data_IF_495344162855
#
_entry.id   IF_495344162855
#
_cell.length_a   1.000
_cell.length_b   1.000
_cell.length_c   1.000
_cell.angle_alpha   90.00
_cell.angle_beta   90.00
_cell.angle_gamma   90.00
#
_symmetry.space_group_name_H-M   'P 1'
#
loop_
_entity.id
_entity.type
_entity.pdbx_description
1 polymer ?
#
# COMPACT_ATOMS: atom_id res chain seq x y z
N UNK A 1 19.23 11.82 -16.23
CA UNK A 1 18.09 11.10 -16.07
C UNK A 1 18.45 9.90 -16.95
N UNK A 2 18.54 9.81 -18.20
CA UNK A 2 18.92 8.54 -19.14
C UNK A 2 19.60 7.37 -18.70
N UNK A 3 20.92 7.94 -17.66
CA UNK A 3 21.49 7.34 -17.30
C UNK A 3 21.00 5.82 -15.90
N UNK A 4 19.98 6.83 -15.41
CA UNK A 4 19.26 5.91 -14.17
C UNK A 4 18.21 4.89 -14.86
N UNK A 5 17.73 4.96 -16.32
CA UNK A 5 16.83 4.02 -17.13
C UNK A 5 17.29 3.15 -17.25
N UNK A 6 19.09 3.22 -18.30
CA UNK A 6 19.20 2.14 -18.76
C UNK A 6 19.78 1.42 -17.58
N UNK A 7 19.54 1.66 -16.16
CA UNK A 7 20.80 0.63 -15.13
C UNK A 7 19.96 0.11 -14.65
N UNK A 8 18.05 0.20 -14.70
CA UNK A 8 17.14 -1.12 -14.33
C UNK A 8 17.13 -1.74 -15.03
N UNK A 9 17.28 -2.86 -14.00
CA UNK A 9 17.62 -4.67 -13.89
C UNK A 9 15.92 -5.23 -15.07
N UNK A 10 16.13 -6.16 -15.89
CA UNK A 10 14.23 -6.61 -16.78
C UNK A 10 13.57 -6.53 -15.61
N UNK A 11 13.90 -7.74 -14.61
CA UNK A 11 12.89 -8.30 -13.64
C UNK A 11 12.09 -6.69 -12.99
N UNK A 12 13.01 -5.85 -12.24
CA UNK A 12 12.29 -4.74 -12.62
C UNK A 12 11.29 -4.18 -13.05
N UNK A 13 11.81 -4.04 -14.23
CA UNK A 13 11.08 -3.83 -15.07
C UNK A 13 9.75 -4.85 -15.65
N UNK A 14 10.04 -5.98 -15.64
CA UNK A 14 8.82 -6.52 -15.93
C UNK A 14 7.66 -6.53 -14.58
N UNK A 15 8.32 -6.24 -13.23
CA UNK A 15 7.49 -5.97 -11.73
C UNK A 15 6.52 -4.74 -12.04
N UNK A 16 7.65 -3.71 -12.58
CA UNK A 16 6.39 -2.54 -13.12
C UNK A 16 5.59 -2.59 -13.71
N UNK A 17 5.96 -2.25 -14.91
CA UNK A 17 4.83 -2.73 -15.95
C UNK A 17 3.74 -3.89 -15.88
N UNK A 18 4.43 -5.19 -14.76
CA UNK A 18 2.96 -5.76 -14.50
C UNK A 18 2.45 -5.74 -13.26
N UNK A 19 2.77 -4.59 -12.46
CA UNK A 19 2.32 -4.01 -11.53
C UNK A 19 0.95 -3.04 -11.92
N UNK A 20 1.33 -2.24 -13.07
CA UNK A 20 0.34 -1.23 -13.49
C UNK A 20 -0.97 -2.36 -14.39
N UNK A 21 -0.81 -3.31 -15.30
CA UNK A 21 -1.85 -3.80 -15.73
C UNK A 21 -2.41 -5.23 -15.17
N UNK A 22 -1.08 -5.44 -13.44
CA UNK A 22 -2.06 -6.47 -12.57
C UNK A 22 -3.10 -5.06 -11.40
N UNK A 23 -2.65 -3.96 -11.19
CA UNK A 23 -3.33 -2.89 -10.51
C UNK A 23 -4.62 -2.70 -10.82
N UNK A 24 -4.35 -2.38 -12.61
CA UNK A 24 -6.23 -1.86 -13.60
C UNK A 24 -6.88 -2.93 -13.43
N UNK A 25 -6.17 -4.16 -13.76
CA UNK A 25 -6.72 -5.72 -13.30
C UNK A 25 -7.93 -5.74 -12.42
N UNK A 26 -7.41 -5.48 -10.92
CA UNK A 26 -8.28 -5.29 -9.90
C UNK A 26 -8.85 -4.24 -9.65
N UNK A 27 -8.34 -3.10 -9.91
CA UNK A 27 -9.49 -1.75 -9.67
C UNK A 27 -10.29 -1.68 -10.63
N UNK A 28 -10.23 -2.33 -11.95
CA UNK A 28 -11.19 -2.31 -12.91
C UNK A 28 -12.77 -3.53 -12.32
N UNK A 29 -12.44 -4.34 -11.19
CA UNK A 29 -13.47 -5.29 -10.92
C UNK A 29 -13.58 -5.08 -9.39
N UNK A 30 -12.80 -5.38 -8.46
CA UNK A 30 -13.04 -5.64 -7.18
C UNK A 30 -14.03 -3.84 -6.78
N UNK A 31 -13.52 -2.90 -6.75
CA UNK A 31 -14.86 -1.98 -6.09
C UNK A 31 -16.07 -1.81 -6.89
N UNK A 32 -16.41 -2.94 -8.00
CA UNK A 32 -17.28 -2.91 -8.28
C UNK A 32 -18.32 -4.43 -8.02
N UNK A 33 -17.60 -5.28 -7.32
CA UNK A 33 -17.86 -6.43 -6.54
C UNK A 33 -19.22 -5.89 -5.63
N UNK A 34 -19.10 -5.15 -4.83
CA UNK A 34 -20.09 -5.48 -3.80
C UNK A 34 -21.35 -4.89 -4.41
N UNK A 35 -21.41 -3.87 -5.58
CA UNK A 35 -22.43 -3.74 -6.15
C UNK A 35 -22.81 -4.88 -6.88
N UNK A 36 -22.33 -5.47 -7.65
CA UNK A 36 -22.65 -6.82 -8.99
C UNK A 36 -23.18 -8.02 -7.78
N UNK A 37 -22.61 -8.64 -6.54
CA UNK A 37 -23.32 -9.60 -5.77
C UNK A 37 -24.67 -9.00 -5.15
N UNK A 38 -24.64 -7.41 -4.85
CA UNK A 38 -26.06 -6.99 -4.35
C UNK A 38 -27.06 -6.80 -5.64
N UNK A 39 -26.70 -6.57 -6.62
CA UNK A 39 -27.59 -6.69 -7.85
C UNK A 39 -27.86 -7.41 -8.86
N UNK A 40 -26.98 -8.16 -9.04
CA UNK A 40 -26.74 -9.02 -9.78
C UNK A 40 -27.27 -10.72 -9.10
N UNK A 41 -26.47 -11.33 -8.04
CA UNK A 41 -26.43 -12.50 -7.42
C UNK A 41 -27.64 -12.32 -6.57
N UNK A 42 -28.21 -11.13 -6.18
CA UNK A 42 -29.35 -10.71 -4.97
C UNK A 42 -28.82 -11.18 -3.72
N UNK A 43 -27.28 -11.04 -3.28
CA UNK A 43 -26.75 -11.22 -2.08
C UNK A 43 -27.12 -10.00 -1.13
N UNK A 44 -27.29 -10.35 0.29
CA UNK A 44 -27.63 -9.07 1.21
C UNK A 44 -26.39 -8.41 1.49
N UNK A 45 -26.65 -6.97 1.58
CA UNK A 45 -25.34 -5.93 1.76
C UNK A 45 -24.59 -6.32 2.62
N UNK A 46 -24.80 -7.04 3.39
CA UNK A 46 -23.86 -7.84 4.89
C UNK A 46 -23.13 -8.55 4.52
N UNK A 47 -23.65 -9.80 3.67
CA UNK A 47 -22.63 -10.91 2.61
C UNK A 47 -21.87 -10.09 1.94
N UNK A 48 -22.44 -8.96 1.08
CA UNK A 48 -21.01 -8.41 -0.08
C UNK A 48 -20.16 -7.90 0.97
N UNK A 49 -20.06 -6.97 2.41
CA UNK A 49 -19.83 -6.47 3.15
C UNK A 49 -18.35 -7.57 3.39
N UNK A 50 -19.16 -8.51 4.05
CA UNK A 50 -18.30 -9.44 4.51
C UNK A 50 -17.53 -10.15 3.17
N UNK A 51 -17.68 -10.00 2.22
CA UNK A 51 -16.64 -10.82 0.86
C UNK A 51 -15.47 -9.36 0.55
N UNK A 52 -15.69 -8.49 0.57
CA UNK A 52 -14.96 -7.81 0.87
C UNK A 52 -13.86 -7.80 2.40
N UNK A 53 -14.32 -7.57 3.54
CA UNK A 53 -13.88 -7.83 4.31
C UNK A 53 -12.64 -8.85 4.09
N UNK A 54 -12.99 -10.21 3.72
CA UNK A 54 -12.53 -11.38 4.18
C UNK A 54 -11.02 -11.18 3.52
N UNK A 55 -10.99 -10.53 2.32
CA UNK A 55 -9.42 -9.75 1.45
C UNK A 55 -8.59 -9.52 2.32
N UNK A 56 -9.22 -8.29 2.61
CA UNK A 56 -8.19 -7.43 3.75
C UNK A 56 -7.60 -7.99 4.86
N UNK A 57 -8.65 -8.85 5.78
CA UNK A 57 -8.06 -9.50 7.11
C UNK A 57 -7.42 -10.64 6.91
N UNK A 58 -7.67 -11.87 5.50
CA UNK A 58 -6.80 -12.71 5.24
C UNK A 58 -5.09 -12.18 4.52
N UNK A 59 -5.53 -11.19 4.05
CA UNK A 59 -4.32 -10.17 3.28
C UNK A 59 -3.24 -9.81 4.68
N UNK A 60 -3.63 -9.17 5.46
CA UNK A 60 -3.11 -8.57 7.47
C UNK A 60 -2.28 -9.80 7.82
N UNK A 61 -3.45 -10.50 8.25
CA UNK A 61 -2.70 -11.82 9.00
C UNK A 61 -1.47 -12.41 7.90
N UNK A 62 -1.98 -12.83 6.69
CA UNK A 62 -1.00 -13.49 5.95
C UNK A 62 0.58 -12.90 5.42
N UNK A 63 0.13 -11.32 5.28
CA UNK A 63 1.12 -10.42 5.14
C UNK A 63 3.00 -10.88 5.33
N UNK A 64 3.03 -11.07 7.05
CA UNK A 64 4.09 -11.37 7.77
C UNK A 64 4.42 -12.95 6.67
N UNK A 65 3.78 -13.63 6.75
CA UNK A 65 3.97 -15.16 6.67
C UNK A 65 4.73 -15.22 4.99
N UNK A 66 3.96 -14.17 3.78
CA UNK A 66 4.41 -14.12 2.96
C UNK A 66 5.73 -13.69 2.52
N UNK A 67 5.86 -12.50 3.43
CA UNK A 67 7.32 -12.49 3.66
C UNK A 67 8.74 -13.39 4.13
N UNK A 68 8.11 -13.99 5.22
CA UNK A 68 8.58 -15.12 5.55
C UNK A 68 8.64 -16.27 4.51
N UNK A 69 8.41 -17.03 3.94
CA UNK A 69 8.16 -18.00 2.92
C UNK A 69 8.63 -17.55 1.65
N UNK A 70 8.97 -15.67 1.11
CA UNK A 70 9.91 -15.57 0.11
C UNK A 70 11.24 -15.52 0.59
N UNK A 71 11.41 -15.26 1.85
CA UNK A 71 12.81 -15.42 2.52
C UNK A 71 13.40 -16.95 2.36
N UNK A 72 12.49 -17.97 2.74
CA UNK A 72 12.63 -19.59 3.04
C UNK A 72 12.99 -20.02 1.88
N UNK A 73 11.45 -19.77 0.75
CA UNK A 73 11.66 -20.80 -0.30
C UNK A 73 12.46 -19.57 -1.62
N UNK A 74 12.70 -18.19 -1.89
CA UNK A 74 12.96 -17.91 -2.66
C UNK A 74 12.34 -17.04 -3.69
N UNK A 75 12.76 -15.80 -3.77
CA UNK A 75 11.55 -14.78 -4.40
C UNK A 75 10.59 -15.53 -5.56
N UNK A 76 11.28 -16.32 -6.25
CA UNK A 76 10.81 -16.59 -7.53
C UNK A 76 10.04 -17.67 -7.45
N UNK A 77 10.38 -18.81 -6.59
CA UNK A 77 8.65 -19.77 -6.34
C UNK A 77 7.47 -19.06 -5.83
N UNK A 78 7.73 -17.86 -4.86
CA UNK A 78 6.67 -17.56 -3.86
C UNK A 78 6.16 -16.17 -5.40
N UNK A 79 6.55 -15.44 -5.78
CA UNK A 79 5.99 -15.02 -7.05
C UNK A 79 5.37 -15.74 -7.77
N UNK A 80 5.90 -16.69 -8.63
CA UNK A 80 4.97 -17.26 -9.55
C UNK A 80 3.62 -17.99 -8.85
N UNK A 81 3.67 -18.69 -7.55
CA UNK A 81 2.87 -19.29 -6.68
C UNK A 81 1.53 -17.91 -6.84
N UNK A 82 2.09 -16.92 -6.28
CA UNK A 82 1.22 -15.65 -6.44
C UNK A 82 0.57 -15.50 -7.68
N UNK A 83 1.06 -15.47 -8.25
CA UNK A 83 0.30 -14.76 -9.52
C UNK A 83 -0.44 -15.81 -10.32
N UNK A 84 0.49 -17.11 -10.51
CA UNK A 84 -1.05 -17.72 -11.18
C UNK A 84 -2.32 -18.08 -9.97
N UNK A 85 -1.96 -17.90 -8.21
CA UNK A 85 -2.96 -17.80 -7.77
C UNK A 85 -3.87 -16.90 -7.85
N UNK A 86 -3.34 -15.47 -8.49
CA UNK A 86 -4.26 -14.34 -9.10
C UNK A 86 -4.71 -14.98 -10.17
N UNK A 87 -4.29 -15.36 -10.94
CA UNK A 87 -4.94 -16.16 -12.55
C UNK A 87 -5.94 -16.56 -12.09
N UNK A 88 -5.91 -18.09 -11.39
CA UNK A 88 -7.03 -18.68 -10.75
C UNK A 88 -8.04 -18.14 -10.02
N UNK A 89 -7.66 -16.89 -9.18
CA UNK A 89 -8.73 -16.21 -8.41
C UNK A 89 -9.44 -15.85 -9.73
N UNK A 90 -9.00 -14.89 -10.19
CA UNK A 90 -9.99 -13.58 -11.16
C UNK A 90 -10.77 -14.82 -12.41
N UNK A 91 -10.03 -16.16 -12.86
CA UNK A 91 -10.82 -17.03 -13.26
C UNK A 91 -11.94 -17.68 -12.75
N UNK A 92 -11.73 -18.04 -11.11
CA UNK A 92 -12.80 -18.30 -10.26
C UNK A 92 -13.98 -16.90 -10.04
N UNK A 93 -13.57 -15.44 -9.99
CA UNK A 93 -14.58 -14.83 -9.87
C UNK A 93 -15.58 -15.15 -11.43
N UNK A 94 -14.63 -15.04 -12.55
CA UNK A 94 -15.73 -14.81 -13.78
C UNK A 94 -16.44 -15.72 -13.88
N UNK A 95 -16.20 -17.09 -13.40
CA UNK A 95 -17.01 -18.45 -13.86
C UNK A 95 -17.95 -18.46 -12.47
N UNK A 96 -18.10 -17.66 -11.20
CA UNK A 96 -18.73 -18.19 -10.04
C UNK A 96 -20.62 -17.58 -10.11
N UNK A 97 -20.88 -18.60 -9.79
CA UNK A 97 -22.29 -18.66 -9.59
C UNK A 97 -23.03 -18.53 -8.53
N UNK A 98 -22.44 -19.27 -7.39
CA UNK A 98 -22.47 -19.19 -6.24
C UNK A 98 -22.07 -18.00 -5.37
N UNK A 99 -22.51 -17.42 -4.49
CA UNK A 99 -22.09 -15.95 -3.59
C UNK A 99 -20.98 -16.67 -2.88
N UNK A 100 -20.95 -17.60 -2.28
CA UNK A 100 -19.67 -18.67 -1.74
C UNK A 100 -18.82 -18.55 -2.35
N UNK A 101 -18.53 -18.51 -3.46
CA UNK A 101 -17.18 -18.88 -4.48
C UNK A 101 -16.82 -17.39 -4.67
N UNK A 102 -17.62 -16.27 -4.40
CA UNK A 102 -16.99 -15.29 -4.56
C UNK A 102 -16.33 -14.67 -2.94
N UNK A 103 -16.62 -15.29 -1.64
CA UNK A 103 -15.93 -15.26 -0.90
C UNK A 103 -15.00 -16.03 -0.82
N UNK A 104 -15.01 -16.95 -1.33
CA UNK A 104 -13.18 -17.93 -1.10
C UNK A 104 -12.50 -17.32 -1.78
N UNK A 105 -13.19 -16.96 -3.51
CA UNK A 105 -12.15 -16.12 -4.03
C UNK A 105 -11.49 -15.00 -3.48
N UNK A 106 -12.34 -13.86 -3.07
CA UNK A 106 -11.94 -13.20 -2.53
C UNK A 106 -10.63 -12.88 -1.26
N UNK A 107 -11.12 -13.80 -0.71
CA UNK A 107 -10.65 -15.13 0.60
C UNK A 107 -8.80 -15.09 -0.01
N UNK A 108 -8.72 -15.88 -1.31
CA UNK A 108 -7.91 -16.25 -1.87
C UNK A 108 -7.22 -14.66 -2.89
N UNK A 109 -7.76 -14.25 -2.69
CA UNK A 109 -7.31 -12.93 -3.53
C UNK A 109 -6.20 -11.81 -2.71
N UNK A 110 -7.06 -11.75 -1.17
CA UNK A 110 -6.37 -11.42 -0.13
C UNK A 110 -5.05 -11.96 -0.01
N UNK A 111 -4.82 -13.60 -0.26
CA UNK A 111 -3.83 -14.42 0.26
C UNK A 111 -2.84 -14.29 -0.99
N UNK A 112 -2.94 -13.97 -1.97
CA UNK A 112 -2.09 -13.92 -3.61
C UNK A 112 -1.43 -12.45 -3.26
N UNK A 113 -2.58 -11.40 -2.79
CA UNK A 113 -1.26 -10.33 -2.10
C UNK A 113 -0.70 -10.25 -1.56
N UNK A 114 -1.08 -10.84 -0.29
CA UNK A 114 0.14 -10.82 1.07
C UNK A 114 1.20 -11.89 0.63
N UNK A 115 1.26 -12.61 -0.25
CA UNK A 115 2.57 -13.32 -0.49
C UNK A 115 3.29 -12.30 -1.89
N UNK A 116 2.39 -12.04 -2.93
CA UNK A 116 3.41 -11.46 -3.87
C UNK A 116 3.56 -9.70 -3.05
N UNK A 117 3.30 -9.08 -2.68
CA UNK A 117 3.52 -7.60 -2.01
C UNK A 117 4.52 -7.44 -1.40
N UNK A 118 5.22 -8.12 -0.44
CA UNK A 118 6.60 -7.90 0.20
C UNK A 118 7.11 -9.03 -0.38
N UNK A 119 7.43 -9.82 -1.09
CA UNK A 119 8.04 -10.81 -2.35
C UNK A 119 8.66 -10.01 -3.19
N UNK A 120 7.69 -9.16 -4.35
CA UNK A 120 8.00 -8.04 -5.29
C UNK A 120 9.02 -7.04 -4.52
N UNK A 121 8.54 -6.39 -3.56
CA UNK A 121 9.56 -5.42 -2.70
C UNK A 121 10.79 -5.80 -2.59
N UNK A 122 10.87 -7.07 -1.67
CA UNK A 122 12.07 -7.56 -1.59
C UNK A 122 13.01 -8.08 -2.75
N UNK A 123 12.51 -8.46 -3.98
CA UNK A 123 13.17 -8.56 -5.25
C UNK A 123 12.91 -7.49 -5.63
N UNK A 124 12.46 -6.26 -5.64
CA UNK A 124 13.01 -5.21 -6.22
C UNK A 124 14.22 -4.77 -5.86
N UNK A 125 14.63 -4.64 -3.95
CA UNK A 125 15.11 -4.28 -3.84
C UNK A 125 17.07 -5.01 -4.20
N UNK A 126 16.41 -6.27 -4.11
CA UNK A 126 17.59 -7.63 -4.01
C UNK A 126 18.40 -6.89 -5.33
N UNK A 127 17.43 -6.91 -6.56
CA UNK A 127 17.68 -6.80 -7.96
C UNK A 127 18.39 -5.37 -8.50
N UNK A 128 18.43 -4.36 -7.15
CA UNK A 128 18.48 -3.17 -7.76
C UNK A 128 19.66 -2.46 -7.09
N UNK A 129 20.39 -1.99 -7.89
CA UNK A 129 21.80 -0.93 -6.78
C UNK A 129 20.81 0.33 -6.27
N UNK A 130 22.17 0.48 -4.95
CA UNK A 130 21.71 1.29 -3.70
C UNK A 130 21.11 2.37 -4.19
N UNK A 131 22.00 3.04 -4.75
CA UNK A 131 21.74 4.58 -5.91
C UNK A 131 20.48 4.59 -6.91
N UNK A 132 19.88 3.26 -7.30
CA UNK A 132 18.76 2.96 -8.02
C UNK A 132 17.49 2.60 -7.50
N UNK A 133 17.63 2.05 -6.30
CA UNK A 133 16.19 1.74 -5.22
C UNK A 133 15.26 2.20 -5.07
N UNK A 134 15.50 3.57 -4.62
CA UNK A 134 14.59 4.54 -4.59
C UNK A 134 13.63 4.94 -5.70
N UNK A 135 14.37 5.03 -7.11
CA UNK A 135 14.01 5.31 -8.26
C UNK A 135 12.80 3.93 -8.81
N UNK A 136 12.88 2.75 -8.39
CA UNK A 136 12.31 1.79 -8.71
C UNK A 136 11.39 1.42 -7.63
N UNK A 137 11.62 2.00 -6.54
CA UNK A 137 10.53 1.82 -5.47
C UNK A 137 9.17 2.90 -6.10
N UNK A 138 9.57 4.09 -6.59
CA UNK A 138 9.21 5.67 -6.48
C UNK A 138 8.75 4.65 -8.39
N UNK A 139 9.00 4.16 -9.43
CA UNK A 139 8.36 3.60 -10.28
C UNK A 139 7.21 2.64 -10.50
N UNK A 140 7.77 1.80 -9.22
CA UNK A 140 6.17 0.86 -9.04
C UNK A 140 5.70 1.86 -8.01
N UNK A 141 5.49 3.15 -7.02
CA UNK A 141 4.76 3.40 -6.90
C UNK A 141 3.61 3.81 -7.69
N UNK A 142 4.21 4.94 -8.80
CA UNK A 142 3.60 5.48 -10.09
C UNK A 142 2.38 4.30 -11.21
N UNK A 143 3.64 2.76 -10.93
CA UNK A 143 2.69 2.04 -11.64
C UNK A 143 1.15 1.63 -10.90
N UNK A 144 1.44 1.62 -9.71
CA UNK A 144 0.48 1.50 -8.69
C UNK A 144 -0.97 2.52 -8.82
N UNK A 145 -0.58 3.78 -9.01
CA UNK A 145 -1.49 4.69 -8.85
C UNK A 145 -2.04 4.94 -10.87
N UNK A 146 -1.20 4.51 -11.71
CA UNK A 146 -1.99 4.40 -12.79
C UNK A 146 -2.82 3.20 -12.68
N UNK A 147 -2.25 2.41 -12.67
CA UNK A 147 -3.60 1.20 -12.62
C UNK A 147 -4.81 1.36 -12.07
N UNK A 148 -4.57 2.36 -10.80
CA UNK A 148 -5.87 2.61 -9.92
C UNK A 148 -6.36 3.20 -10.79
N UNK A 149 -5.96 4.58 -11.08
CA UNK A 149 -6.66 5.64 -12.40
C UNK A 149 -7.01 5.06 -13.27
N UNK A 150 -6.92 4.44 -14.08
CA UNK A 150 -7.15 3.77 -15.16
C UNK A 150 -8.49 2.31 -15.03
N UNK A 151 -7.72 1.50 -14.30
CA UNK A 151 -9.04 0.52 -13.79
C UNK A 151 -10.33 0.69 -13.64
N UNK A 152 -10.81 1.77 -12.41
CA UNK A 152 -12.34 1.87 -12.08
C UNK A 152 -12.79 2.44 -13.81
N UNK A 153 -12.36 3.33 -14.30
CA UNK A 153 -13.01 4.16 -15.94
C UNK A 153 -13.54 2.70 -16.92
N UNK A 154 -12.00 2.03 -17.00
CA UNK A 154 -12.34 0.42 -17.99
C UNK A 154 -13.79 -0.32 -17.34
N UNK A 155 -13.51 -0.34 -15.88
CA UNK A 155 -14.60 -1.50 -14.96
C UNK A 155 -16.22 -0.67 -15.51
N UNK A 156 -16.09 0.50 -15.79
CA UNK A 156 -17.09 1.18 -15.73
C UNK A 156 -17.80 0.96 -17.74
N UNK A 157 -16.87 1.05 -18.42
CA UNK A 157 -17.22 1.02 -19.65
C UNK A 157 -17.74 -0.79 -19.78
N UNK A 158 -16.79 -1.80 -19.30
CA UNK A 158 -16.96 -3.13 -19.38
C UNK A 158 -17.90 -3.74 -18.96
N UNK A 159 -18.75 -2.36 -17.99
CA UNK A 159 -19.81 -3.02 -17.23
C UNK A 159 -19.55 -4.36 -15.68
N UNK A 160 -18.49 -3.56 -15.03
CA UNK A 160 -18.45 -3.97 -14.09
C UNK A 160 -19.10 -4.97 -12.88
N UNK A 161 -20.21 -4.08 -12.56
CA UNK A 161 -21.16 -3.99 -11.99
C UNK A 161 -22.59 -4.61 -12.39
N UNK A 162 -22.48 -5.19 -13.68
CA UNK A 162 -23.38 -5.95 -14.19
C UNK A 162 -23.02 -7.43 -14.82
N UNK A 163 -21.47 -7.46 -15.22
CA UNK A 163 -21.43 -8.49 -15.94
C UNK A 163 -20.01 -9.20 -15.33
N UNK A 164 -19.31 -10.79 -15.68
CA UNK A 164 -18.54 -10.80 -15.10
C UNK A 164 -16.77 -10.89 -15.93
N UNK A 165 -17.19 -10.28 -17.06
CA UNK A 165 -16.25 -10.04 -18.32
C UNK A 165 -14.98 -9.33 -17.57
N UNK A 166 -14.98 -7.90 -16.45
CA UNK A 166 -13.94 -7.43 -16.20
C UNK A 166 -13.25 -8.62 -15.68
N UNK A 167 -13.61 -9.90 -14.76
CA UNK A 167 -12.99 -10.73 -14.04
C UNK A 167 -12.09 -11.41 -15.04
N UNK A 168 -12.97 -11.96 -16.18
CA UNK A 168 -12.17 -12.81 -17.41
C UNK A 168 -11.06 -12.04 -17.80
N UNK A 169 -11.22 -10.48 -18.34
CA UNK A 169 -10.43 -10.01 -18.51
C UNK A 169 -8.67 -9.71 -17.47
N UNK A 170 -9.42 -9.52 -15.98
CA UNK A 170 -8.16 -9.80 -14.85
C UNK A 170 -7.77 -11.01 -14.83
N UNK A 171 -8.14 -12.29 -14.84
CA UNK A 171 -7.38 -13.37 -15.35
C UNK A 171 -6.38 -13.38 -16.51
N UNK A 172 -6.77 -12.86 -17.83
CA UNK A 172 -5.88 -13.10 -18.74
C UNK A 172 -4.67 -11.99 -18.63
N UNK A 173 -5.28 -10.53 -18.28
CA UNK A 173 -4.24 -10.01 -17.44
C UNK A 173 -2.75 -10.62 -16.34
N UNK A 174 -3.49 -11.63 -15.93
CA UNK A 174 -3.07 -11.93 -14.94
C UNK A 174 -1.89 -13.11 -15.22
N UNK A 175 -3.09 -13.90 -16.50
CA UNK A 175 -2.05 -15.05 -16.89
C UNK A 175 -0.79 -14.73 -18.07
N UNK A 176 -1.44 -13.47 -18.52
CA UNK A 176 0.26 -12.71 -19.59
C UNK A 176 1.58 -12.59 -18.41
N UNK A 177 1.00 -11.79 -17.40
CA UNK A 177 2.06 -11.42 -16.52
C UNK A 177 3.27 -12.57 -15.78
N UNK A 178 2.26 -13.65 -15.81
CA UNK A 178 2.70 -14.93 -15.16
C UNK A 178 3.19 -15.64 -16.07
N UNK A 179 3.41 -15.52 -17.30
CA UNK A 179 3.89 -16.07 -18.31
C UNK A 179 5.34 -15.04 -18.44
N UNK A 180 5.07 -14.17 -18.76
CA UNK A 180 6.28 -13.01 -19.04
C UNK A 180 7.13 -13.12 -17.53
N UNK A 181 6.88 -13.49 -16.95
CA UNK A 181 7.51 -13.55 -14.93
C UNK A 181 7.95 -15.13 -15.04
N UNK A 182 7.37 -16.25 -16.06
CA UNK A 182 8.12 -17.10 -16.10
C UNK A 182 9.08 -17.35 -16.98
N UNK A 183 9.21 -16.67 -17.80
CA UNK A 183 10.07 -16.25 -19.43
C UNK A 183 11.97 -15.39 -18.58
N UNK A 184 10.65 -14.51 -17.70
CA UNK A 184 12.12 -13.50 -17.15
C UNK A 184 12.88 -14.07 -16.23
N UNK A 185 12.27 -15.26 -15.54
CA UNK A 185 13.32 -15.84 -14.13
C UNK A 185 13.84 -17.00 -14.86
N UNK A 186 13.33 -17.25 -16.30
CA UNK A 186 14.81 -18.36 -17.11
C UNK A 186 15.85 -17.42 -17.92
N UNK A 187 16.28 -16.60 -17.71
CA UNK A 187 16.70 -15.72 -18.45
C UNK A 187 17.25 -14.99 -17.68
N UNK A 188 16.94 -14.29 -16.30
CA UNK A 188 17.77 -14.02 -15.33
C UNK A 188 17.88 -14.58 -14.09
N UNK A 189 19.19 -14.73 -13.42
CA UNK A 189 19.41 -15.20 -12.37
C UNK A 189 18.72 -14.19 -11.58
N UNK A 190 17.94 -14.73 -10.06
CA UNK A 190 17.79 -14.09 -8.53
C UNK A 190 18.96 -13.99 -8.02
N UNK A 191 19.64 -13.08 -6.89
CA UNK A 191 20.25 -12.97 -6.63
C UNK A 191 20.26 -13.99 -5.46
N UNK A 192 20.68 -14.96 -5.35
CA UNK A 192 20.69 -16.07 -4.26
C UNK A 192 20.38 -15.32 -2.88
N UNK A 193 19.46 -15.13 -2.26
CA UNK A 193 19.46 -14.87 -0.65
C UNK A 193 20.35 -15.84 -0.12
N UNK A 194 21.49 -15.40 0.24
CA UNK A 194 22.12 -16.77 1.12
C UNK A 194 21.03 -17.61 1.70
N UNK A 195 21.09 -18.70 1.02
CA UNK A 195 19.58 -19.75 1.63
C UNK A 195 20.47 -19.87 3.15
N UNK A 196 20.29 -18.96 3.96
CA UNK A 196 20.31 -19.47 5.74
C UNK A 196 19.80 -19.95 5.94
N UNK A 197 20.12 -21.23 6.05
CA UNK A 197 19.58 -21.98 7.21
C UNK A 197 18.54 -22.01 7.77
N UNK A 198 16.97 -22.60 7.31
CA UNK A 198 16.35 -22.75 7.96
C UNK A 198 15.94 -21.99 9.33
N UNK A 199 15.44 -20.49 8.87
CA UNK A 199 15.02 -19.48 9.60
C UNK A 199 13.54 -20.47 9.40
N UNK A 200 13.00 -20.50 10.82
CA UNK A 200 12.17 -20.88 11.90
C UNK A 200 11.18 -19.74 11.73
N UNK A 201 9.77 -20.11 11.35
CA UNK A 201 8.68 -18.88 11.69
C UNK A 201 9.17 -18.13 12.66
N UNK A 202 9.11 -18.66 14.46
CA UNK A 202 9.69 -18.46 15.42
C UNK A 202 11.04 -17.05 15.52
N UNK A 203 11.64 -17.65 15.12
CA UNK A 203 13.42 -17.06 14.84
C UNK A 203 12.68 -15.71 14.37
N UNK A 204 12.02 -15.91 12.70
CA UNK A 204 12.01 -14.23 12.38
C UNK A 204 11.01 -13.70 13.26
N UNK A 205 10.21 -13.93 13.48
CA UNK A 205 8.94 -13.12 14.52
C UNK A 205 9.70 -12.74 15.42
N UNK A 206 10.56 -13.40 15.81
CA UNK A 206 11.36 -12.87 17.78
C UNK A 206 12.71 -11.72 17.06
N UNK A 207 13.24 -11.67 16.04
CA UNK A 207 13.72 -10.94 14.70
C UNK A 207 13.24 -9.80 15.01
N UNK A 208 12.01 -9.92 14.88
CA UNK A 208 11.53 -8.57 13.67
C UNK A 208 11.08 -8.10 14.47
N UNK A 209 10.60 -8.36 16.08
CA UNK A 209 10.28 -7.77 17.14
C UNK A 209 11.01 -7.19 18.04
N UNK A 210 12.47 -8.41 18.59
CA UNK A 210 13.36 -7.41 18.81
C UNK A 210 14.18 -6.42 18.08
N UNK A 211 13.73 -5.97 17.07
CA UNK A 211 14.22 -4.72 16.29
C UNK A 211 13.18 -3.66 16.81
N UNK A 212 13.70 -2.80 17.48
CA UNK A 212 13.00 -1.83 18.31
C UNK A 212 12.65 -0.45 17.27
N UNK A 213 13.59 -0.59 16.65
CA UNK A 213 13.71 0.39 15.79
C UNK A 213 12.16 0.22 14.77
N UNK A 214 12.18 -0.93 13.63
CA UNK A 214 11.20 -1.35 12.91
C UNK A 214 10.07 -1.28 13.75
N UNK A 215 9.86 -2.19 15.25
CA UNK A 215 8.39 -2.02 15.72
C UNK A 215 7.72 -0.58 15.98
N UNK A 216 8.92 0.09 16.27
CA UNK A 216 8.41 1.56 16.33
C UNK A 216 8.26 2.72 15.64
N UNK A 217 8.84 1.86 14.19
CA UNK A 217 8.22 2.82 13.06
C UNK A 217 7.25 2.00 12.32
N UNK A 218 6.65 0.83 12.77
CA UNK A 218 5.46 0.13 12.61
C UNK A 218 4.35 0.92 13.55
N UNK A 219 4.37 1.10 14.41
CA UNK A 219 3.70 1.68 15.18
C UNK A 219 3.30 2.99 14.79
N UNK A 220 4.14 3.92 14.34
CA UNK A 220 3.97 4.88 13.74
C UNK A 220 3.41 5.37 12.25
N UNK A 221 4.03 3.93 11.38
CA UNK A 221 3.30 3.75 10.50
C UNK A 221 1.81 3.38 10.42
N UNK A 222 1.27 2.34 11.53
CA UNK A 222 0.02 2.21 11.46
C UNK A 222 -0.95 3.12 11.96
N UNK A 223 -0.51 4.43 12.58
CA UNK A 223 -0.92 5.83 12.97
C UNK A 223 -1.29 6.69 12.03
N UNK A 224 -0.26 6.77 10.93
CA UNK A 224 0.05 7.52 9.61
C UNK A 224 -0.93 6.51 8.54
N UNK A 225 -1.47 5.65 8.23
CA UNK A 225 -2.11 4.79 7.74
C UNK A 225 -3.79 5.45 8.20
N UNK A 226 -3.41 5.13 9.19
CA UNK A 226 -5.01 5.47 10.31
C UNK A 226 -5.34 6.84 9.54
N UNK A 227 -4.75 7.54 9.59
CA UNK A 227 -4.89 9.21 9.03
C UNK A 227 -5.48 9.01 7.77
N UNK A 228 -4.31 8.67 6.37
CA UNK A 228 -4.57 8.37 5.11
C UNK A 228 -5.97 7.64 4.87
N UNK A 229 -6.33 6.79 5.59
CA UNK A 229 -7.38 5.87 5.38
C UNK A 229 -8.50 6.72 5.00
N UNK A 230 -8.62 8.11 6.33
CA UNK A 230 -10.02 8.56 6.14
C UNK A 230 -10.29 9.76 4.93
N UNK A 231 -9.48 9.99 3.60
CA UNK A 231 -9.53 10.26 2.19
C UNK A 231 -10.58 9.98 1.82
N UNK A 232 -10.26 8.38 1.83
CA UNK A 232 -11.87 7.69 1.11
C UNK A 232 -12.84 7.19 1.53
N UNK A 233 -12.99 7.42 2.84
CA UNK A 233 -14.06 6.80 3.81
C UNK A 233 -14.63 8.23 4.52
N UNK A 234 -13.91 8.24 5.84
CA UNK A 234 -14.86 9.76 6.18
C UNK A 234 -14.82 11.03 5.79
N UNK A 235 -13.90 11.08 4.68
CA UNK A 235 -14.32 12.37 4.42
C UNK A 235 -15.18 11.80 2.86
N UNK A 236 -15.49 11.09 2.70
CA UNK A 236 -16.12 10.84 1.03
C UNK A 236 -17.93 10.77 1.98
N UNK A 237 -17.89 10.24 3.14
CA UNK A 237 -19.09 9.98 4.12
C UNK A 237 -19.62 11.57 4.71
N UNK A 238 -18.24 12.15 5.15
CA UNK A 238 -18.56 13.82 5.31
C UNK A 238 -19.17 14.86 4.34
N UNK A 239 -18.49 14.57 3.28
CA UNK A 239 -18.83 15.34 1.97
C UNK A 239 -19.91 15.89 1.11
N UNK A 240 -20.49 14.09 1.59
CA UNK A 240 -21.87 13.44 1.28
C UNK A 240 -23.18 13.78 1.77
N UNK A 241 -23.01 14.02 3.04
CA UNK A 241 -23.68 14.61 4.10
C UNK A 241 -23.78 15.68 4.85
N UNK A 242 -22.31 16.74 4.55
CA UNK A 242 -22.16 17.94 5.04
C UNK A 242 -23.00 18.97 4.44
N UNK A 243 -23.77 19.78 5.12
CA UNK A 243 -24.61 20.99 4.63
C UNK A 243 -23.76 22.37 4.10
N UNK A 244 -22.33 22.11 3.96
CA UNK A 244 -21.67 23.13 3.99
C UNK A 244 -21.06 23.32 2.38
N UNK A 245 -21.49 22.01 2.34
CA UNK A 245 -20.67 21.88 0.43
C UNK A 245 -21.83 21.15 -0.26
N UNK A 246 -22.45 21.90 -1.37
CA UNK A 246 -23.03 21.67 -2.42
C UNK A 246 -23.02 20.80 -3.24
N UNK A 247 -23.42 19.67 -3.41
CA UNK A 247 -23.48 18.76 -4.36
C UNK A 247 -22.06 17.93 -3.94
N UNK A 248 -21.83 17.54 -2.26
CA UNK A 248 -20.60 16.85 -1.84
C UNK A 248 -20.31 15.54 -2.47
N UNK A 249 -20.94 14.80 -2.75
CA UNK A 249 -20.65 13.85 -3.60
C UNK A 249 -19.60 13.83 -4.80
N UNK A 250 -20.41 14.86 -5.97
CA UNK A 250 -19.93 15.41 -6.67
C UNK A 250 -18.13 16.11 -6.67
N UNK A 251 -18.00 16.62 -5.43
CA UNK A 251 -17.35 17.25 -5.15
C UNK A 251 -16.09 16.51 -4.41
N UNK A 252 -16.39 14.97 -4.31
CA UNK A 252 -15.71 14.34 -3.49
C UNK A 252 -14.94 13.80 -4.58
N UNK A 253 -15.86 13.16 -5.79
CA UNK A 253 -15.21 12.84 -7.11
C UNK A 253 -14.33 13.74 -7.88
N UNK A 254 -14.49 14.93 -7.58
CA UNK A 254 -13.58 15.87 -8.29
C UNK A 254 -12.42 15.95 -7.14
N UNK A 255 -12.40 16.13 -6.11
CA UNK A 255 -11.55 15.41 -4.92
C UNK A 255 -10.14 14.25 -5.36
N UNK A 256 -11.04 13.19 -5.75
CA UNK A 256 -10.67 11.92 -5.95
C UNK A 256 -9.53 12.21 -7.31
N UNK A 257 -9.91 12.99 -8.26
CA UNK A 257 -9.33 13.13 -9.78
C UNK A 257 -7.97 13.59 -9.12
N UNK A 258 -8.66 15.04 -8.64
CA UNK A 258 -7.48 16.14 -7.87
C UNK A 258 -6.00 15.39 -7.49
N UNK A 259 -6.32 14.39 -6.40
CA UNK A 259 -5.69 13.80 -5.68
C UNK A 259 -4.66 13.04 -6.49
N UNK A 260 -5.23 11.99 -7.66
CA UNK A 260 -4.79 11.13 -8.47
C UNK A 260 -3.27 11.90 -9.56
N UNK A 261 -4.27 13.27 -9.67
CA UNK A 261 -3.35 14.04 -10.82
C UNK A 261 -2.43 14.39 -9.95
N UNK A 262 -2.52 15.06 -8.53
CA UNK A 262 -0.93 15.63 -8.08
C UNK A 262 -0.46 15.05 -7.70
N UNK A 263 -0.66 13.61 -7.49
CA UNK A 263 0.08 12.65 -6.77
C UNK A 263 1.23 12.10 -8.36
N UNK A 264 0.75 12.38 -9.31
CA UNK A 264 1.51 12.33 -10.54
C UNK A 264 2.28 13.44 -10.84
N UNK A 265 2.22 14.47 -10.21
CA UNK A 265 2.32 16.02 -10.83
C UNK A 265 3.52 16.02 -9.90
N UNK A 266 2.98 15.83 -9.09
CA UNK A 266 4.38 16.31 -7.19
C UNK A 266 5.00 14.93 -6.99
N UNK A 267 4.59 13.44 -7.38
CA UNK A 267 5.65 12.53 -6.62
C UNK A 267 7.19 12.69 -7.02
N UNK A 268 7.61 13.27 -8.12
CA UNK A 268 9.21 13.36 -8.70
C UNK A 268 9.53 14.49 -8.17
N UNK A 269 9.35 15.57 -7.79
CA UNK A 269 9.80 16.70 -7.49
C UNK A 269 9.72 17.14 -5.58
N UNK A 270 9.12 16.42 -5.34
CA UNK A 270 8.76 15.87 -3.81
C UNK A 270 10.08 14.90 -3.27
N UNK A 271 9.74 13.77 -4.52
CA UNK A 271 10.74 13.05 -3.84
C UNK A 271 12.16 13.11 -4.38
N UNK A 272 12.69 14.21 -5.23
CA UNK A 272 13.85 14.51 -5.13
C UNK A 272 14.69 15.79 -3.89
N UNK A 273 13.28 16.18 -3.82
CA UNK A 273 13.55 17.03 -2.11
C UNK A 273 14.00 16.23 -1.49
N UNK A 274 13.29 14.88 -1.03
CA UNK A 274 13.22 14.41 0.11
C UNK A 274 14.28 12.98 0.35
N UNK A 275 15.04 12.79 -0.86
CA UNK A 275 16.01 11.62 -1.00
C UNK A 275 17.45 12.46 -0.52
N UNK A 276 17.05 13.84 0.09
CA UNK A 276 18.35 14.50 0.62
C UNK A 276 18.40 14.48 2.12
N UNK A 277 17.13 13.91 3.03
CA UNK A 277 17.01 14.16 4.14
C UNK A 277 16.99 12.25 4.15
N UNK A 278 16.43 11.87 5.90
CA UNK A 278 16.25 10.74 6.09
C UNK A 278 15.07 10.37 6.03
N UNK A 279 14.58 8.85 5.45
CA UNK A 279 13.40 8.20 4.67
C UNK A 279 12.69 8.87 6.11
N UNK A 280 12.89 8.42 7.11
CA UNK A 280 12.18 8.63 8.35
C UNK A 280 11.47 10.10 8.74
N UNK A 281 12.31 10.81 8.60
CA UNK A 281 12.03 12.77 8.45
C UNK A 281 10.97 12.56 7.67
N UNK A 282 10.94 12.25 6.27
CA UNK A 282 9.73 12.16 5.44
C UNK A 282 8.72 11.37 5.53
N UNK A 283 8.55 10.47 6.35
CA UNK A 283 7.56 10.02 6.82
C UNK A 283 6.75 10.92 8.23
N UNK A 284 7.71 11.95 8.99
CA UNK A 284 7.45 12.21 9.98
C UNK A 284 6.45 13.31 9.37
N UNK A 285 7.33 14.38 8.17
CA UNK A 285 6.49 15.31 7.38
C UNK A 285 5.05 15.08 6.87
N UNK A 286 5.36 13.63 6.15
CA UNK A 286 4.08 13.24 5.13
C UNK A 286 2.81 12.91 6.80
N UNK A 287 3.43 12.71 7.74
CA UNK A 287 1.99 12.49 8.74
C UNK A 287 1.86 14.13 9.43
N UNK A 288 2.64 14.38 9.74
CA UNK A 288 1.99 16.24 9.88
C UNK A 288 1.12 16.66 9.02
N UNK A 289 2.21 16.70 7.70
CA UNK A 289 0.94 17.18 6.26
C UNK A 289 -0.36 16.94 6.71
N UNK A 290 -0.75 14.80 6.62
CA UNK A 290 -1.93 14.12 6.28
C UNK A 290 -2.66 14.63 7.72
N UNK A 291 -2.03 14.86 9.13
CA UNK A 291 -3.16 15.38 10.22
C UNK A 291 -3.20 16.74 9.94
N UNK A 292 -2.86 17.56 9.82
CA UNK A 292 -2.40 19.03 9.29
C UNK A 292 -3.99 19.22 8.28
N UNK A 293 -3.87 18.32 7.60
CA UNK A 293 -5.40 18.61 6.50
C UNK A 293 -6.04 17.97 6.86
N UNK A 294 -6.57 16.61 7.74
CA UNK A 294 -7.47 16.56 8.36
C UNK A 294 -7.97 17.38 9.67
N UNK A 295 -7.03 18.18 10.25
CA UNK A 295 -6.96 19.31 11.21
C UNK A 295 -8.20 20.63 10.46
N UNK A 296 -7.64 20.71 9.19
CA UNK A 296 -8.13 21.97 8.46
C UNK A 296 -9.42 21.78 7.87
N UNK A 297 -9.68 20.56 8.05
CA UNK A 297 -10.99 20.39 7.44
C UNK A 297 -12.09 20.38 8.50
N UNK A 298 -11.48 20.80 10.02
CA UNK A 298 -12.17 21.25 11.25
C UNK A 298 -13.06 22.49 10.82
N UNK A 299 -12.76 23.51 10.05
CA UNK A 299 -12.75 24.59 9.95
C UNK A 299 -13.29 25.45 8.52
N UNK A 300 -13.03 24.77 7.35
CA UNK A 300 -12.63 25.06 5.95
C UNK A 300 -13.49 23.97 5.66
N UNK A 301 -14.15 24.68 4.93
CA UNK A 301 -15.42 23.88 4.29
C UNK A 301 -15.93 24.32 2.49
N UNK A 302 -15.47 25.38 2.28
CA UNK A 302 -15.41 26.17 0.66
C UNK A 302 -14.53 25.25 0.06
N UNK A 303 -14.84 25.14 -1.51
CA UNK A 303 -14.39 24.66 -2.58
C UNK A 303 -12.56 24.83 -2.83
N UNK A 304 -12.11 25.88 -2.22
CA UNK A 304 -11.26 26.74 -2.38
C UNK A 304 -9.68 26.16 -1.47
N UNK A 305 -10.21 26.12 -0.45
CA UNK A 305 -9.94 25.51 0.87
C UNK A 305 -9.70 24.19 0.57
N UNK A 306 -11.11 23.49 0.25
CA UNK A 306 -11.11 21.91 0.00
C UNK A 306 -9.86 21.55 -1.24
N UNK A 307 -9.94 22.09 -1.62
CA UNK A 307 -8.62 21.76 -2.66
C UNK A 307 -7.58 22.47 -2.76
N UNK A 308 -7.08 23.15 -1.65
CA UNK A 308 -6.10 23.35 -1.20
C UNK A 308 -5.82 22.06 -0.33
N UNK A 309 -6.55 21.82 0.67
CA UNK A 309 -6.31 20.93 1.84
C UNK A 309 -5.38 19.54 1.08
N UNK A 310 -6.20 19.55 0.46
CA UNK A 310 -6.19 17.80 -0.83
C UNK A 310 -4.52 17.94 -1.30
N UNK A 311 -4.47 19.10 -2.23
CA UNK A 311 -3.42 19.22 -2.35
C UNK A 311 -1.55 18.94 -1.48
N UNK A 312 -1.96 19.50 0.01
CA UNK A 312 -1.31 19.29 1.29
C UNK A 312 -1.64 17.93 1.38
N UNK A 313 -2.70 17.36 1.88
CA UNK A 313 -2.84 15.84 1.66
C UNK A 313 -1.92 15.26 0.70
N UNK A 314 -1.65 15.28 0.05
CA UNK A 314 -1.44 14.42 -1.06
C UNK A 314 0.11 14.51 -1.58
N UNK A 315 0.49 15.71 -0.89
CA UNK A 315 2.10 15.85 -0.72
C UNK A 315 2.01 15.06 0.55
N UNK A 316 1.94 14.90 1.78
CA UNK A 316 2.04 14.18 2.65
C UNK A 316 1.83 12.61 2.17
N UNK A 317 1.04 12.06 1.67
CA UNK A 317 0.73 11.15 1.22
C UNK A 317 1.97 10.22 0.03
N UNK A 318 2.46 11.21 -0.54
CA UNK A 318 3.85 11.19 -1.54
C UNK A 318 5.02 11.24 -0.49
N UNK A 319 5.13 12.03 0.14
CA UNK A 319 6.25 11.81 1.16
C UNK A 319 6.20 10.22 1.86
N UNK A 320 5.10 9.74 2.25
CA UNK A 320 4.88 9.10 3.23
C UNK A 320 4.88 7.62 2.69
N UNK A 321 4.30 7.20 1.23
CA UNK A 321 4.39 6.08 0.93
C UNK A 321 5.72 6.08 -0.28
N UNK A 322 6.17 7.11 -0.43
CA UNK A 322 7.46 7.07 -1.66
C UNK A 322 8.63 6.61 -0.52
N UNK A 323 9.10 6.71 0.30
CA UNK A 323 9.74 6.91 1.72
C UNK A 323 10.16 5.55 2.40
N UNK A 324 8.78 5.08 2.46
CA UNK A 324 8.45 3.67 3.42
C UNK A 324 8.91 2.49 2.96
N UNK A 325 9.30 2.51 1.52
CA UNK A 325 9.90 1.13 1.35
C UNK A 325 11.01 1.27 0.93
N UNK A 326 11.64 2.51 1.07
CA UNK A 326 12.87 2.78 0.93
C UNK A 326 13.53 2.33 2.84
N UNK A 327 12.91 3.12 3.69
CA UNK A 327 13.22 2.84 5.33
C UNK A 327 12.93 1.97 5.37
N UNK A 328 12.11 0.55 5.04
CA UNK A 328 11.78 -0.66 5.44
C UNK A 328 13.49 -1.62 5.10
N UNK A 329 14.04 -1.07 3.16
CA UNK A 329 14.98 -1.50 3.01
C UNK A 329 16.09 -1.18 3.55
N UNK A 330 16.39 -0.39 4.10
CA UNK A 330 17.61 0.18 5.31
C UNK A 330 17.87 -0.36 6.62
N UNK A 331 16.46 -0.34 7.27
CA UNK A 331 16.75 -0.81 8.31
C UNK A 331 16.58 -2.49 8.38
N UNK A 332 16.17 -3.30 7.41
CA UNK A 332 15.68 -4.93 7.43
C UNK A 332 17.34 -5.26 7.16
N UNK A 333 17.50 -6.64 8.11
CA UNK A 333 18.33 -7.50 7.67
C UNK A 333 18.31 -8.05 6.40
N UNK A 334 19.93 -7.76 5.47
CA UNK A 334 19.91 -8.44 4.00
C UNK A 334 19.16 -10.00 3.55
N UNK A 335 19.00 -10.77 4.98
CA UNK A 335 18.41 -12.31 4.94
C UNK A 335 16.79 -11.88 5.52
N UNK A 336 16.30 -11.24 5.71
CA UNK A 336 15.24 -11.32 6.19
C UNK A 336 13.92 -9.92 5.66
N UNK A 337 14.63 -9.42 4.63
CA UNK A 337 13.78 -8.69 3.88
C UNK A 337 12.57 -8.54 3.42
N UNK A 338 11.92 -9.75 3.20
CA UNK A 338 10.91 -10.36 2.79
C UNK A 338 10.22 -10.38 4.14
N UNK A 339 10.60 -10.84 5.11
CA UNK A 339 9.74 -10.80 6.33
C UNK A 339 9.50 -9.12 7.16
N UNK A 340 10.32 -8.58 6.93
CA UNK A 340 10.50 -7.06 7.32
C UNK A 340 9.11 -6.48 6.43
N UNK A 341 9.65 -6.58 5.10
CA UNK A 341 7.89 -6.06 4.37
C UNK A 341 6.76 -6.66 4.38
N UNK A 342 7.06 -7.85 4.77
CA UNK A 342 5.74 -8.98 4.95
C UNK A 342 4.86 -8.05 6.37
N UNK A 343 5.96 -8.06 7.49
CA UNK A 343 5.84 -7.53 8.58
C UNK A 343 4.96 -5.77 8.78
N UNK A 344 5.47 -5.41 7.46
CA UNK A 344 4.74 -3.77 7.30
C UNK A 344 3.13 -4.03 6.71
N UNK A 345 2.48 -5.38 6.17
CA UNK A 345 1.47 -5.24 6.00
C UNK A 345 0.55 -5.27 7.43
N UNK A 346 1.05 -5.27 8.66
CA UNK A 346 0.07 -4.85 9.90
C UNK A 346 0.20 -3.24 10.10
N UNK A 347 0.61 -2.36 8.97
CA UNK A 347 0.51 -1.31 8.81
C UNK A 347 -1.09 -0.82 8.52
N UNK A 348 -1.45 -1.86 7.63
CA UNK A 348 -3.19 -2.02 7.16
C UNK A 348 -3.92 -1.73 8.36
N UNK A 349 -3.80 -2.37 9.59
CA UNK A 349 -4.62 -2.05 10.70
C UNK A 349 -5.02 -0.88 10.76
N UNK A 350 -4.09 0.36 10.96
CA UNK A 350 -4.31 1.69 9.87
C UNK A 350 -5.50 1.89 8.90
N UNK A 351 -5.61 1.13 8.01
CA UNK A 351 -6.48 1.67 7.26
C UNK A 351 -7.89 0.52 7.51
N UNK A 352 -7.89 -0.23 8.57
CA UNK A 352 -9.26 -1.25 9.10
C UNK A 352 -9.69 -0.04 10.00
N UNK A 353 -9.06 0.20 11.00
CA UNK A 353 -9.57 0.68 12.03
C UNK A 353 -10.12 2.17 11.75
N UNK A 354 -9.42 2.77 11.05
CA UNK A 354 -9.71 4.04 10.29
C UNK A 354 -11.40 4.78 10.06
N UNK A 355 -11.54 3.60 8.28
CA UNK A 355 -12.89 4.01 8.46
C UNK A 355 -13.95 4.07 9.56
N UNK A 356 -13.82 2.80 10.28
CA UNK A 356 -14.49 2.28 11.47
C UNK A 356 -14.39 3.67 12.54
N UNK A 357 -13.54 4.37 13.09
CA UNK A 357 -13.59 5.58 13.84
C UNK A 357 -14.56 6.58 13.31
N UNK A 358 -13.52 6.74 12.18
CA UNK A 358 -14.50 8.37 11.64
C UNK A 358 -16.21 8.12 11.18
N UNK A 359 -16.50 6.49 10.86
CA UNK A 359 -17.84 6.10 11.08
C UNK A 359 -18.47 6.60 12.07
N UNK A 360 -18.20 5.93 13.26
CA UNK A 360 -18.62 6.17 14.49
C UNK A 360 -18.29 7.61 14.99
N UNK A 361 -17.43 8.44 14.97
CA UNK A 361 -17.87 9.75 15.10
C UNK A 361 -18.15 10.75 13.96
N UNK A 362 -18.97 10.29 12.65
CA UNK A 362 -20.03 11.05 12.22
C UNK A 362 -21.51 10.41 12.80
N UNK A 363 -21.76 9.46 13.15
CA UNK A 363 -22.65 8.98 14.03
C UNK A 363 -22.75 9.80 15.01
N UNK A 364 -21.56 10.03 15.84
CA UNK A 364 -21.64 11.09 17.23
C UNK A 364 -21.81 12.33 17.05
N UNK A 365 -21.87 12.91 16.32
CA UNK A 365 -21.32 14.25 16.15
C UNK A 365 -22.28 14.86 15.06
N UNK A 366 -22.63 14.02 14.12
CA UNK A 366 -22.97 14.49 12.07
C UNK A 366 -22.01 15.45 11.48
N UNK A 367 -22.27 15.49 10.59
CA UNK A 367 -21.95 15.98 9.51
C UNK A 367 -21.85 17.53 9.82
N UNK A 368 -22.78 17.93 10.74
CA UNK A 368 -23.05 19.65 11.15
C UNK A 368 -21.57 19.74 12.24
N UNK A 369 -20.92 18.94 12.25
CA UNK A 369 -19.90 19.59 13.69
C UNK A 369 -18.76 19.03 13.09
N UNK A 370 -18.09 19.48 12.51
CA UNK A 370 -17.02 18.43 11.44
C UNK A 370 -15.94 19.13 12.06
N UNK A 371 -15.88 20.21 13.31
CA UNK A 371 -14.89 19.71 13.99
C UNK A 371 -13.90 18.85 14.94
N UNK A 372 -15.53 18.28 15.71
CA UNK A 372 -14.71 17.09 16.84
C UNK A 372 -14.43 16.20 16.04
N UNK A 373 -15.44 15.78 15.21
CA UNK A 373 -14.75 14.29 14.37
C UNK A 373 -13.21 14.47 13.63
N UNK A 374 -13.26 15.92 12.74
CA UNK A 374 -11.84 15.84 12.17
C UNK A 374 -10.47 16.13 13.33
N UNK A 375 -10.97 17.17 14.16
CA UNK A 375 -9.77 17.23 15.00
C UNK A 375 -9.55 16.03 16.06
N UNK A 376 -10.44 15.17 16.35
CA UNK A 376 -10.21 13.85 16.78
C UNK A 376 -8.95 12.74 15.79
N UNK A 377 -9.78 12.65 14.67
CA UNK A 377 -8.86 12.05 13.77
C UNK A 377 -7.40 12.66 13.62
N UNK A 378 -7.54 13.82 13.80
CA UNK A 378 -5.70 14.67 13.73
C UNK A 378 -5.27 14.20 14.63
N UNK A 379 -5.71 14.51 15.69
CA UNK A 379 -4.74 14.25 17.58
C UNK A 379 -4.09 13.03 17.18
N UNK A 380 -5.21 11.53 16.75
CA UNK A 380 -5.00 10.22 16.78
C UNK A 380 -3.74 10.04 16.20
N UNK A 381 -3.91 10.90 14.29
CA UNK A 381 -3.10 10.52 13.44
C UNK A 381 -1.71 10.77 14.32
N UNK A 382 -1.34 12.42 14.37
CA UNK A 382 -0.55 13.28 14.46
C UNK A 382 0.67 12.45 15.82
N UNK A 383 -0.58 11.24 16.86
CA UNK A 383 0.58 10.56 17.89
C UNK A 383 1.24 9.39 16.70
N UNK A 384 1.17 9.59 15.46
CA UNK A 384 2.46 8.61 14.80
C UNK A 384 3.89 9.49 14.78
N UNK A 385 3.79 10.35 15.23
CA UNK A 385 5.38 11.67 15.04
C UNK A 385 6.03 11.15 16.25
N UNK A 386 5.64 11.40 16.86
CA UNK A 386 6.25 10.90 18.49
C UNK A 386 6.81 9.33 18.43
N UNK A 387 6.09 8.73 18.00
CA UNK A 387 7.13 7.11 17.66
C UNK A 387 7.92 6.77 16.58
N UNK A 388 7.77 7.56 15.38
CA UNK A 388 8.63 8.06 14.07
C UNK A 388 9.90 9.20 14.75
N UNK A 389 9.88 10.01 15.94
CA UNK A 389 10.78 10.56 16.24
C UNK A 389 11.50 9.68 17.03
N UNK A 390 10.86 9.03 17.93
CA UNK A 390 11.63 8.03 18.55
C UNK A 390 12.54 6.75 17.94
N UNK A 391 11.74 6.15 16.75
CA UNK A 391 12.72 5.35 15.73
C UNK A 391 13.89 6.45 15.17
N UNK A 392 13.87 7.73 15.10
CA UNK A 392 15.31 8.16 13.95
C UNK A 392 15.74 8.58 15.07
N UNK A 393 15.92 8.82 16.21
CA UNK A 393 16.72 8.93 17.45
C UNK A 393 17.41 7.37 17.46
N UNK A 394 16.47 6.54 17.44
CA UNK A 394 17.19 5.06 18.03
C UNK A 394 18.39 5.02 16.50
N UNK A 395 17.99 4.74 15.34
CA UNK A 395 18.42 4.68 14.42
C UNK A 395 19.55 5.67 14.61
N UNK A 396 19.82 6.54 14.64
CA UNK A 396 20.88 7.49 14.71
C UNK A 396 22.31 7.40 15.71
N UNK A 397 21.19 6.78 16.95
CA UNK A 397 22.24 6.00 18.17
C UNK A 397 23.11 5.03 17.52
N UNK A 398 22.08 4.06 16.56
CA UNK A 398 22.98 2.39 16.34
C UNK A 398 23.48 2.38 15.29
N UNK A 399 23.90 3.98 14.49
CA UNK A 399 24.57 4.45 13.08
C UNK A 399 25.46 4.67 14.10
N UNK A 400 25.88 5.14 14.77
CA UNK A 400 26.86 6.20 15.64
C UNK A 400 27.71 5.20 16.07
N UNK A 401 27.32 4.31 17.01
CA UNK A 401 28.15 2.91 17.27
C UNK A 401 28.49 1.95 16.12
N UNK A 402 27.80 1.83 15.26
CA UNK A 402 28.58 0.97 14.21
C UNK A 402 29.71 1.73 13.74
N UNK A 403 29.58 2.96 13.60
CA UNK A 403 30.87 3.79 12.60
C UNK A 403 32.22 3.88 13.86
N UNK A 404 31.74 3.88 15.23
CA UNK A 404 33.08 4.19 16.54
C UNK A 404 33.14 2.81 16.31
N UNK A 405 32.77 1.69 16.31
CA UNK A 405 33.31 0.51 16.37
C UNK A 405 34.02 -0.47 15.09
N UNK A 406 33.94 0.24 13.76
CA UNK A 406 34.57 0.15 12.82
C UNK A 406 35.91 1.01 12.77
N UNK A 407 35.73 2.15 13.45
CA UNK A 407 37.36 3.07 13.39
C UNK A 407 38.09 2.53 14.65
N UNK A 408 37.89 1.66 15.65
CA UNK A 408 38.68 1.45 16.41
C UNK A 408 39.01 -0.33 15.84
N UNK A 409 38.77 -0.91 14.85
CA UNK A 409 38.92 -2.25 14.16
C UNK A 409 40.02 -1.93 12.82
N UNK A 410 39.91 -0.84 12.56
CA UNK A 410 40.73 -0.38 11.74
C UNK A 410 42.29 0.52 12.40
N UNK A 411 42.15 0.35 13.49
CA UNK A 411 43.62 1.52 14.65
C UNK A 411 44.24 0.25 15.11
N UNK A 412 43.72 -1.48 15.20
CA UNK A 412 44.48 -2.58 15.89
C UNK A 412 44.90 -3.36 14.23
#
# INVERSE_FOLDING_TARGET
MKQKWQNIHPLSWTIIVGTIFGRMGTAMSIPFLAIYLTQVKGASSGFAGAVIAASSLIGIAASFYGGYLSDRFGRKTIMLVSIFGWTFVFAGFALADHVWTFFVMNALNGLCRALFEPTSRALLSDVSKPETRLFVFNLRYTAINLGVVFGPLLGLYLGSSKTTLPFFIAAFIYFIYAAVLVIQFKHHTVPATERNKRIKVRDALEVTKADRVFTITLIGSILCLFGYSHFTSTLAQYMAASPFIEDGTKVFGMMLTLNALAVLAVQYPIVHIAKRFSPILSLIAGNVLISGSLFSLSFFHDLWSIVFIIIVFTIGEVLLFSMMDLLVDRIARPELKGTYFGAMGFTQLGSVIGPWAGGMLLDAFGAEKPFFTFAILSAVTICGVPFLIAAFRKLKIDEAKVKFSSKKTMQH
#
